data_IF_939066509502
#
_entry.id   IF_939066509502
#
_cell.length_a   1.000
_cell.length_b   1.000
_cell.length_c   1.000
_cell.angle_alpha   90.00
_cell.angle_beta   90.00
_cell.angle_gamma   90.00
#
_symmetry.space_group_name_H-M   'P 1'
#
loop_
_entity.id
_entity.type
_entity.pdbx_description
1 polymer ?
#
# COMPACT_ATOMS: atom_id res chain seq x y z
N UNK A 1 -4.28 -1.99 18.56
CA UNK A 1 -6.00 -1.41 17.72
C UNK A 1 -5.12 -1.31 16.14
N UNK A 2 -6.81 -1.08 15.58
CA UNK A 2 -6.57 -0.68 13.82
C UNK A 2 -7.05 0.58 14.35
N UNK A 3 -5.88 1.43 13.14
CA UNK A 3 -5.78 2.39 12.90
C UNK A 3 -7.58 3.36 12.06
N UNK A 4 -7.29 4.30 13.12
CA UNK A 4 -8.52 4.93 12.53
C UNK A 4 -8.09 6.06 11.86
N UNK A 5 -7.29 6.96 11.91
CA UNK A 5 -7.00 7.78 11.25
C UNK A 5 -5.33 7.64 10.19
N UNK A 6 -5.12 8.76 9.53
CA UNK A 6 -3.98 8.70 8.81
C UNK A 6 -2.38 9.34 9.57
N UNK A 7 -1.71 8.09 9.75
CA UNK A 7 -0.91 8.34 10.67
C UNK A 7 -0.12 9.82 10.25
N UNK A 8 0.00 10.57 9.21
CA UNK A 8 0.92 11.19 8.34
C UNK A 8 -0.09 12.90 8.83
N UNK A 9 -1.20 13.34 8.71
CA UNK A 9 -2.11 13.91 8.22
C UNK A 9 -3.31 14.00 9.87
N UNK A 10 -3.73 12.92 9.95
CA UNK A 10 -4.88 12.78 11.15
C UNK A 10 -5.97 12.92 9.95
N UNK A 11 -6.18 12.55 9.06
CA UNK A 11 -7.68 12.68 8.26
C UNK A 11 -7.94 11.08 8.41
N UNK A 12 -9.66 10.91 8.92
CA UNK A 12 -10.29 10.31 9.42
C UNK A 12 -10.50 8.52 8.73
N UNK A 13 -9.60 7.79 8.79
CA UNK A 13 -9.90 6.57 7.91
C UNK A 13 -11.76 6.36 7.44
N UNK A 14 -12.66 6.16 7.91
CA UNK A 14 -14.06 6.38 7.66
C UNK A 14 -14.44 7.25 6.81
N UNK A 15 -13.32 8.19 5.92
CA UNK A 15 -13.55 8.82 4.79
C UNK A 15 -12.38 8.58 3.87
N UNK A 16 -11.52 7.52 4.15
CA UNK A 16 -11.19 7.12 2.98
C UNK A 16 -11.76 6.58 1.55
N UNK A 17 -11.29 6.39 0.69
CA UNK A 17 -11.80 6.31 -0.60
C UNK A 17 -10.44 4.84 -0.77
N UNK A 18 -9.12 4.98 -0.95
CA UNK A 18 -8.50 4.14 -1.00
C UNK A 18 -7.27 5.01 0.29
N UNK A 19 -6.75 3.93 0.54
CA UNK A 19 -5.15 3.99 1.40
C UNK A 19 -4.31 2.79 1.42
N UNK A 20 -3.55 3.04 1.95
CA UNK A 20 -1.84 2.44 1.94
C UNK A 20 -2.01 1.70 3.65
N UNK A 21 -1.68 0.25 4.13
CA UNK A 21 -1.46 -0.06 5.14
C UNK A 21 0.07 -0.23 5.23
N UNK A 22 0.68 0.24 5.85
CA UNK A 22 2.28 0.35 5.99
C UNK A 22 2.52 -0.76 7.39
N UNK A 23 3.23 -1.64 7.12
CA UNK A 23 3.62 -2.55 8.51
C UNK A 23 5.15 -3.13 8.01
N UNK A 24 6.46 -2.83 9.24
CA UNK A 24 7.57 -3.58 8.87
C UNK A 24 7.86 -4.99 9.77
N UNK A 25 7.95 -6.03 9.22
CA UNK A 25 8.13 -7.21 9.73
C UNK A 25 9.38 -7.70 9.95
N UNK A 26 10.16 -7.90 11.15
CA UNK A 26 12.05 -8.76 11.08
C UNK A 26 11.36 -10.14 11.35
N UNK A 27 11.89 -11.16 10.74
CA UNK A 27 11.30 -12.79 11.31
C UNK A 27 10.12 -12.84 11.54
N UNK A 28 9.45 -13.05 12.90
CA UNK A 28 8.26 -13.37 13.15
C UNK A 28 7.35 -12.08 13.95
N UNK A 29 8.39 -10.91 13.86
CA UNK A 29 8.02 -9.67 14.88
C UNK A 29 7.68 -8.62 14.24
N UNK A 30 6.23 -7.85 14.50
CA UNK A 30 6.27 -6.71 14.25
C UNK A 30 7.28 -5.36 14.21
N UNK A 31 7.63 -4.88 13.50
CA UNK A 31 9.20 -3.60 14.02
C UNK A 31 8.20 -2.72 14.16
N UNK A 32 7.19 -2.41 13.38
CA UNK A 32 6.26 -0.67 13.60
C UNK A 32 4.52 -1.19 13.41
N UNK A 33 4.43 -1.03 14.28
CA UNK A 33 2.80 -1.49 14.44
C UNK A 33 2.34 -0.50 12.76
N UNK A 34 1.49 -1.12 12.23
CA UNK A 34 0.51 -1.22 11.35
C UNK A 34 -0.02 0.37 11.39
N UNK A 35 0.25 1.49 10.24
CA UNK A 35 -0.02 2.50 9.86
C UNK A 35 -0.45 2.22 8.86
N UNK A 36 -1.55 3.20 8.64
CA UNK A 36 -2.26 3.56 7.56
C UNK A 36 -2.03 5.20 7.10
N UNK A 37 -2.32 5.23 6.03
CA UNK A 37 -1.97 6.32 5.12
C UNK A 37 -3.04 6.84 3.87
N UNK A 38 -3.08 8.39 3.98
CA UNK A 38 -4.40 8.59 3.27
C UNK A 38 -3.62 8.50 1.28
N UNK A 39 -4.95 8.15 0.23
CA UNK A 39 -4.01 8.49 -0.92
C UNK A 39 -3.54 9.87 -0.95
N UNK A 40 -4.03 11.22 -0.44
CA UNK A 40 -3.28 12.17 -0.97
C UNK A 40 -2.02 12.42 -0.42
N UNK A 41 -1.66 12.14 0.86
CA UNK A 41 -0.53 11.43 1.36
C UNK A 41 0.57 10.55 1.16
N UNK A 42 -0.39 9.52 0.27
CA UNK A 42 0.92 8.33 -0.18
C UNK A 42 1.09 9.04 -1.78
N UNK A 43 0.31 10.41 -2.52
CA UNK A 43 0.71 10.74 -3.76
C UNK A 43 1.92 12.16 -3.43
N UNK A 44 1.60 12.53 -2.36
CA UNK A 44 2.80 13.42 -2.18
C UNK A 44 4.17 13.32 -1.66
N UNK A 45 4.21 11.89 -1.11
CA UNK A 45 5.33 11.20 -0.96
C UNK A 45 6.12 10.65 -2.08
N UNK A 46 5.20 9.68 -3.14
CA UNK A 46 5.31 10.07 -4.62
C UNK A 46 6.75 11.12 -5.02
N UNK A 47 5.42 11.93 -4.96
CA UNK A 47 5.88 13.56 -5.59
C UNK A 47 7.47 13.82 -4.97
N UNK A 48 7.69 13.70 -3.99
CA UNK A 48 9.05 13.70 -3.54
C UNK A 48 9.98 13.00 -3.88
N UNK A 49 9.80 11.85 -4.73
CA UNK A 49 10.84 10.99 -5.91
C UNK A 49 11.16 11.94 -6.31
N UNK A 50 12.42 11.75 -7.20
CA UNK A 50 13.00 12.31 -8.18
C UNK A 50 12.09 11.95 -9.35
N UNK A 51 11.85 12.35 -10.67
CA UNK A 51 11.75 11.88 -11.90
C UNK A 51 12.41 10.41 -12.37
N UNK A 52 14.15 10.68 -12.30
CA UNK A 52 14.77 9.72 -12.79
C UNK A 52 14.78 8.54 -11.87
N UNK A 53 13.88 8.63 -10.31
CA UNK A 53 14.07 7.30 -9.05
C UNK A 53 12.77 6.18 -9.87
N UNK A 54 11.42 7.68 -10.10
CA UNK A 54 10.32 7.18 -10.53
C UNK A 54 10.70 6.20 -12.29
N UNK A 55 11.12 6.90 -13.20
CA UNK A 55 11.29 6.09 -14.55
C UNK A 55 12.27 5.15 -14.22
N UNK A 56 13.22 4.64 -13.16
CA UNK A 56 13.89 3.38 -13.14
C UNK A 56 13.20 2.27 -12.37
N UNK A 57 12.08 3.20 -11.54
CA UNK A 57 11.39 2.40 -10.80
C UNK A 57 10.50 1.44 -11.73
N UNK A 58 9.66 1.97 -12.65
CA UNK A 58 8.45 1.56 -13.73
C UNK A 58 9.61 0.70 -14.64
N UNK A 59 10.41 1.25 -14.80
CA UNK A 59 11.23 0.28 -16.22
C UNK A 59 11.63 -0.97 -15.33
N UNK A 60 12.27 -1.09 -14.10
CA UNK A 60 12.65 -2.13 -13.43
C UNK A 60 10.95 -3.10 -13.15
N UNK A 61 9.94 -2.81 -12.57
CA UNK A 61 8.67 -3.04 -13.03
C UNK A 61 8.16 -3.97 -14.07
N UNK A 62 8.38 -3.18 -15.20
CA UNK A 62 8.13 -3.78 -16.95
C UNK A 62 9.20 -4.62 -17.02
N UNK A 63 9.98 -4.67 -17.11
CA UNK A 63 11.19 -5.42 -17.45
C UNK A 63 11.48 -6.47 -16.80
N UNK A 64 11.01 -6.65 -15.48
CA UNK A 64 10.85 -7.97 -14.83
C UNK A 64 10.04 -9.00 -13.99
N UNK A 65 9.11 -8.07 -13.99
CA UNK A 65 7.90 -8.30 -13.40
C UNK A 65 6.56 -8.92 -14.57
N UNK A 66 5.99 -10.15 -14.73
CA UNK A 66 5.27 -10.34 -15.68
C UNK A 66 3.86 -10.01 -15.42
N UNK A 67 3.96 -9.05 -14.61
CA UNK A 67 2.36 -8.47 -14.39
C UNK A 67 1.83 -9.72 -13.43
N UNK A 68 0.10 -9.11 -13.22
CA UNK A 68 -0.38 -10.11 -12.84
C UNK A 68 -1.12 -11.20 -13.59
N UNK A 69 -1.11 -12.33 -13.55
CA UNK A 69 -1.56 -13.27 -14.63
C UNK A 69 -3.10 -13.26 -15.05
N UNK A 70 -3.48 -13.33 -16.62
CA UNK A 70 -4.89 -12.53 -17.08
C UNK A 70 -5.72 -14.17 -16.34
N UNK A 71 -5.39 -14.94 -16.39
CA UNK A 71 -6.12 -15.96 -15.49
C UNK A 71 -6.50 -15.88 -14.00
N UNK A 72 -6.03 -15.04 -13.09
CA UNK A 72 -6.02 -15.01 -11.36
C UNK A 72 -7.33 -14.50 -11.07
N UNK A 73 -7.98 -15.11 -11.01
CA UNK A 73 -9.16 -15.15 -10.33
C UNK A 73 -9.12 -14.25 -9.01
N UNK A 74 -8.97 -13.38 -8.85
CA UNK A 74 -8.71 -11.76 -7.66
C UNK A 74 -10.03 -11.59 -7.09
N UNK A 75 -10.98 -12.26 -7.41
CA UNK A 75 -12.91 -12.37 -6.24
C UNK A 75 -12.21 -12.51 -5.13
N UNK A 76 -12.69 -11.98 -4.24
CA UNK A 76 -12.05 -12.30 -2.75
C UNK A 76 -12.77 -13.77 -2.44
N UNK A 77 -12.32 -14.88 -1.74
CA UNK A 77 -12.28 -15.90 -1.45
C UNK A 77 -13.94 -15.93 -0.78
N UNK A 78 -14.65 -15.95 -1.37
CA UNK A 78 -16.44 -16.40 -0.32
C UNK A 78 -15.86 -17.53 0.14
N UNK A 79 -15.17 -17.28 1.39
CA UNK A 79 -14.93 -18.14 2.91
C UNK A 79 -15.58 -17.93 3.88
N UNK A 80 -16.67 -18.73 3.78
CA UNK A 80 -17.37 -19.22 5.51
C UNK A 80 -16.59 -18.43 6.69
N UNK A 81 -17.83 -17.34 6.95
CA UNK A 81 -17.95 -17.08 8.23
C UNK A 81 -17.61 -18.28 9.29
N UNK A 82 -16.95 -18.32 10.27
CA UNK A 82 -17.13 -19.36 11.42
C UNK A 82 -16.79 -18.66 12.68
#
# INVERSE_FOLDING_TARGET
EEPDHCHFCGYPKALFDNFTVIGACRELSLLLPLIIMCEKCSEELQGQLSKKTRDIQGDFIRDHFPGVPADLDLSPSVGTLF
#
